data_IF_917906054355
#
_entry.id   IF_917906054355
#
_cell.length_a   1.000
_cell.length_b   1.000
_cell.length_c   1.000
_cell.angle_alpha   90.00
_cell.angle_beta   90.00
_cell.angle_gamma   90.00
#
_symmetry.space_group_name_H-M   'P 1'
#
loop_
_entity.id
_entity.type
_entity.pdbx_description
1 polymer ?
#
# COMPACT_ATOMS: atom_id res chain seq x y z
N UNK A 1 6.71 -15.87 -55.44
CA UNK A 1 8.23 -16.04 -55.78
C UNK A 1 8.99 -16.00 -54.75
N UNK A 2 9.68 -17.15 -55.00
CA UNK A 2 10.97 -18.01 -54.60
C UNK A 2 12.56 -16.86 -54.63
N UNK A 3 13.17 -17.20 -54.15
CA UNK A 3 14.28 -17.00 -54.47
C UNK A 3 14.84 -17.57 -53.14
N UNK A 4 15.81 -18.62 -53.12
CA UNK A 4 16.89 -19.19 -52.61
C UNK A 4 18.25 -19.03 -53.40
N UNK A 5 19.52 -18.72 -52.65
CA UNK A 5 20.63 -20.02 -53.57
C UNK A 5 21.89 -19.07 -52.81
N UNK A 6 22.62 -19.90 -51.54
CA UNK A 6 23.95 -20.07 -51.85
C UNK A 6 25.29 -18.61 -51.58
N UNK A 7 26.03 -18.89 -50.67
CA UNK A 7 27.40 -19.98 -50.91
C UNK A 7 28.08 -19.81 -49.27
N UNK A 8 28.58 -21.10 -48.95
CA UNK A 8 29.66 -21.42 -48.00
C UNK A 8 30.72 -20.67 -47.98
N UNK A 9 31.42 -20.84 -47.03
CA UNK A 9 32.21 -21.14 -46.01
C UNK A 9 33.30 -20.54 -44.95
N UNK A 10 33.56 -21.20 -43.54
CA UNK A 10 34.30 -20.75 -42.98
C UNK A 10 34.47 -21.28 -41.71
N UNK A 11 34.66 -22.59 -41.22
CA UNK A 11 34.78 -23.11 -39.88
C UNK A 11 36.13 -23.30 -39.38
N UNK A 12 35.97 -22.36 -38.08
CA UNK A 12 37.72 -22.97 -37.15
C UNK A 12 36.61 -23.06 -35.58
N UNK A 13 36.84 -24.16 -34.69
CA UNK A 13 37.05 -24.69 -33.58
C UNK A 13 36.90 -24.08 -32.70
N UNK A 14 36.35 -24.16 -31.30
CA UNK A 14 36.97 -25.12 -30.39
C UNK A 14 36.40 -24.62 -29.18
N UNK A 15 35.83 -25.95 -28.56
CA UNK A 15 35.62 -26.60 -27.23
C UNK A 15 34.22 -25.94 -26.79
N UNK A 16 33.39 -27.16 -26.37
CA UNK A 16 32.22 -27.13 -25.76
C UNK A 16 33.12 -27.30 -24.03
N UNK A 17 32.78 -27.22 -23.16
CA UNK A 17 32.83 -28.05 -21.74
C UNK A 17 31.67 -28.30 -21.20
N UNK A 18 31.09 -29.44 -20.94
CA UNK A 18 29.82 -29.31 -20.39
C UNK A 18 29.79 -28.70 -18.72
N UNK A 19 28.56 -28.28 -18.59
CA UNK A 19 28.12 -27.94 -17.09
C UNK A 19 26.73 -28.56 -16.76
N UNK A 20 26.37 -29.20 -15.57
CA UNK A 20 25.86 -30.47 -15.10
C UNK A 20 24.58 -29.03 -14.92
N UNK A 21 23.08 -29.87 -14.88
CA UNK A 21 21.85 -29.22 -14.15
C UNK A 21 21.28 -29.64 -13.02
N UNK A 22 22.09 -29.46 -11.77
CA UNK A 22 21.91 -29.48 -10.61
C UNK A 22 22.00 -28.26 -9.51
N UNK A 23 22.29 -27.30 -10.01
CA UNK A 23 21.81 -25.78 -9.36
C UNK A 23 20.59 -24.95 -9.35
N UNK A 24 19.53 -25.31 -9.74
CA UNK A 24 18.42 -24.14 -10.14
C UNK A 24 16.74 -24.90 -8.84
N UNK A 25 17.66 -25.67 -7.88
CA UNK A 25 16.09 -26.26 -7.19
C UNK A 25 16.39 -26.12 -5.52
N UNK A 26 17.74 -24.97 -5.02
CA UNK A 26 17.88 -24.52 -3.92
C UNK A 26 17.66 -22.99 -3.14
N UNK A 27 16.45 -22.04 -3.85
CA UNK A 27 16.51 -21.05 -3.18
C UNK A 27 14.55 -21.14 -3.55
N UNK A 28 13.72 -21.85 -2.55
CA UNK A 28 12.36 -21.89 -2.61
C UNK A 28 11.77 -22.57 -1.45
N UNK A 29 12.53 -22.88 -0.13
CA UNK A 29 11.92 -23.40 0.67
C UNK A 29 12.74 -23.76 1.97
N UNK A 30 13.03 -22.19 2.20
CA UNK A 30 12.93 -22.34 3.84
C UNK A 30 13.38 -20.24 4.26
N UNK A 31 11.93 -21.10 4.95
CA UNK A 31 11.16 -19.67 5.92
C UNK A 31 9.92 -20.22 6.46
N UNK A 32 10.28 -21.75 7.19
CA UNK A 32 8.82 -22.09 7.32
C UNK A 32 9.61 -23.39 8.90
N UNK A 33 10.30 -22.58 9.64
CA UNK A 33 10.02 -23.05 10.94
C UNK A 33 11.12 -22.19 11.84
N UNK A 34 10.44 -21.28 12.59
CA UNK A 34 11.18 -20.98 14.47
C UNK A 34 9.46 -20.15 15.07
N UNK A 35 8.94 -21.39 15.16
CA UNK A 35 7.97 -20.72 16.71
C UNK A 35 8.42 -20.37 17.60
N UNK A 36 9.21 -19.30 18.23
CA UNK A 36 9.77 -18.48 19.16
C UNK A 36 8.17 -17.70 19.86
N UNK A 37 8.39 -18.34 21.15
CA UNK A 37 6.88 -17.36 21.75
C UNK A 37 7.06 -16.41 21.67
N UNK A 38 6.12 -15.13 21.45
CA UNK A 38 6.25 -13.71 21.49
C UNK A 38 6.19 -13.30 23.24
N UNK A 39 7.00 -12.50 23.76
CA UNK A 39 7.31 -12.00 24.82
C UNK A 39 5.79 -11.19 25.53
N UNK A 40 5.43 -11.12 26.45
CA UNK A 40 3.89 -10.23 26.42
C UNK A 40 3.97 -8.97 26.19
N UNK A 41 3.18 -8.30 25.91
CA UNK A 41 3.08 -6.44 26.05
C UNK A 41 3.67 -5.62 26.91
N UNK A 42 4.06 -4.81 26.93
CA UNK A 42 4.05 -3.93 27.97
C UNK A 42 2.17 -3.08 28.07
N UNK A 43 3.27 -3.15 29.76
CA UNK A 43 1.86 -2.92 30.42
C UNK A 43 0.74 -1.47 30.25
N UNK A 44 -0.35 -1.62 30.21
CA UNK A 44 -1.25 -0.19 29.66
C UNK A 44 -1.18 0.61 30.55
N UNK A 45 -0.84 2.09 30.09
CA UNK A 45 -0.91 3.16 30.82
C UNK A 45 -2.37 3.64 31.65
N UNK A 46 -2.78 4.15 32.71
CA UNK A 46 -3.51 3.86 33.66
C UNK A 46 -4.70 5.18 32.83
N UNK A 47 -5.66 4.82 32.47
CA UNK A 47 -6.87 5.66 32.13
C UNK A 47 -7.53 6.36 32.85
N UNK A 48 -8.38 7.84 32.75
CA UNK A 48 -8.50 8.47 34.04
C UNK A 48 -9.54 7.80 34.39
N UNK A 49 -10.52 8.20 35.69
CA UNK A 49 -11.61 7.87 36.47
C UNK A 49 -12.99 8.20 35.63
N UNK A 50 -13.91 7.24 35.70
CA UNK A 50 -15.24 7.75 34.95
C UNK A 50 -16.32 9.19 35.97
N UNK A 51 -17.08 10.05 35.05
CA UNK A 51 -17.74 10.70 35.67
C UNK A 51 -18.90 10.20 37.02
N UNK A 52 -18.95 10.49 37.96
CA UNK A 52 -20.63 10.05 38.89
C UNK A 52 -21.58 10.14 38.66
N UNK A 53 -22.40 9.05 39.03
CA UNK A 53 -24.35 8.96 38.29
C UNK A 53 -24.72 10.37 39.03
N UNK A 54 -25.70 10.87 38.04
CA UNK A 54 -26.49 11.98 38.72
C UNK A 54 -27.94 11.01 38.69
N UNK A 55 -28.42 11.37 40.29
CA UNK A 55 -29.59 10.83 41.43
C UNK A 55 -30.55 10.49 40.68
N UNK A 56 -31.33 9.73 41.35
CA UNK A 56 -32.43 8.94 41.78
C UNK A 56 -33.36 10.31 42.14
N UNK A 57 -34.94 10.51 41.30
CA UNK A 57 -36.16 11.12 42.16
C UNK A 57 -37.05 9.87 42.11
N UNK A 58 -37.56 10.17 43.17
CA UNK A 58 -38.56 9.09 43.78
C UNK A 58 -39.88 9.72 43.92
N UNK A 59 -41.04 9.24 43.12
CA UNK A 59 -42.52 9.24 44.22
C UNK A 59 -43.54 8.87 43.20
N UNK A 60 -44.14 7.52 43.53
CA UNK A 60 -45.34 6.81 44.38
C UNK A 60 -46.84 7.91 43.84
N UNK A 61 -47.77 6.77 43.29
CA UNK A 61 -49.08 6.84 43.41
C UNK A 61 -49.91 5.39 42.95
N UNK A 62 -50.34 4.74 44.24
CA UNK A 62 -50.87 3.66 43.55
C UNK A 62 -52.02 4.28 43.37
N UNK A 63 -52.75 2.94 42.79
CA UNK A 63 -54.22 2.41 42.81
C UNK A 63 -55.01 1.09 41.81
N UNK A 64 -54.87 -0.04 41.97
CA UNK A 64 -56.10 -0.76 41.97
C UNK A 64 -56.73 -1.06 40.90
N UNK A 65 -57.19 -2.28 40.70
CA UNK A 65 -58.01 -2.97 39.81
C UNK A 65 -58.35 -2.95 38.14
N UNK A 66 -58.43 -4.53 37.74
CA UNK A 66 -59.44 -5.28 36.69
C UNK A 66 -59.42 -5.00 35.15
N UNK A 67 -59.77 -6.60 34.87
CA UNK A 67 -60.19 -7.10 33.67
C UNK A 67 -59.46 -6.82 32.44
N UNK A 68 -58.87 -8.37 32.11
CA UNK A 68 -58.93 -8.71 30.70
C UNK A 68 -59.56 -8.14 29.37
N UNK A 69 -58.81 -7.39 28.48
CA UNK A 69 -58.65 -7.52 27.01
C UNK A 69 -57.75 -8.34 26.02
N UNK A 70 -57.81 -8.74 25.68
CA UNK A 70 -57.10 -9.30 24.20
C UNK A 70 -56.63 -8.31 23.54
N UNK A 71 -55.95 -7.99 23.68
CA UNK A 71 -55.45 -6.56 22.51
C UNK A 71 -54.79 -8.11 21.53
N UNK A 72 -55.14 -8.44 20.43
CA UNK A 72 -54.61 -8.70 19.43
C UNK A 72 -53.00 -7.95 18.96
N UNK A 73 -52.34 -8.10 19.18
CA UNK A 73 -51.08 -7.84 18.98
C UNK A 73 -50.84 -8.23 17.81
N UNK A 74 -51.48 -7.20 16.81
CA UNK A 74 -50.79 -6.89 15.48
C UNK A 74 -49.31 -6.89 15.31
N UNK A 75 -48.62 -8.37 15.41
CA UNK A 75 -47.36 -8.77 14.44
C UNK A 75 -47.30 -7.87 13.49
N UNK A 76 -46.37 -6.66 13.55
CA UNK A 76 -45.92 -5.82 12.72
C UNK A 76 -44.76 -6.43 11.74
N UNK A 77 -45.38 -6.96 11.15
CA UNK A 77 -44.29 -7.68 9.80
C UNK A 77 -42.71 -7.41 9.96
N UNK A 78 -41.81 -7.88 10.26
CA UNK A 78 -40.54 -7.12 10.19
C UNK A 78 -40.03 -6.60 8.68
N UNK A 79 -40.36 -5.27 8.53
CA UNK A 79 -40.28 -4.61 6.97
C UNK A 79 -39.17 -5.65 5.90
N UNK A 80 -39.61 -6.15 5.43
CA UNK A 80 -38.13 -7.09 4.32
C UNK A 80 -38.00 -5.77 3.71
N UNK A 81 -36.49 -5.81 3.44
CA UNK A 81 -35.28 -4.83 2.91
C UNK A 81 -36.30 -4.27 1.67
N UNK A 82 -36.19 -3.03 1.83
CA UNK A 82 -36.71 -1.98 0.51
C UNK A 82 -35.49 -2.80 -0.60
N UNK A 83 -36.17 -3.50 -1.77
CA UNK A 83 -35.86 -4.24 -2.74
C UNK A 83 -35.66 -2.98 -4.06
N UNK A 84 -35.17 -1.83 -4.09
CA UNK A 84 -35.12 -1.39 -5.06
C UNK A 84 -34.23 -2.07 -6.55
N UNK A 85 -34.14 -1.75 -7.44
CA UNK A 85 -33.88 -2.22 -8.82
C UNK A 85 -32.21 -1.05 -8.80
N UNK A 86 -30.97 -1.52 -9.12
CA UNK A 86 -30.21 -0.60 -9.14
C UNK A 86 -30.11 0.69 -10.38
N UNK A 87 -31.15 0.17 -11.47
CA UNK A 87 -31.50 1.42 -12.03
C UNK A 87 -32.38 0.57 -12.88
N UNK A 88 -32.65 1.36 -13.83
CA UNK A 88 -33.70 1.20 -15.30
C UNK A 88 -32.81 -0.44 -16.17
N UNK A 89 -31.81 -0.89 -16.26
CA UNK A 89 -31.75 -1.58 -16.76
C UNK A 89 -30.32 -2.80 -16.00
N UNK A 90 -31.20 -2.84 -14.80
CA UNK A 90 -30.64 -3.47 -14.06
C UNK A 90 -29.21 -3.75 -12.99
N UNK A 91 -28.42 -2.77 -14.12
CA UNK A 91 -27.03 -3.22 -14.16
C UNK A 91 -26.15 -1.45 -13.31
N UNK A 92 -25.60 -2.23 -12.18
CA UNK A 92 -24.63 -0.91 -11.86
C UNK A 92 -23.90 -0.47 -12.36
N UNK A 93 -23.87 1.18 -12.84
CA UNK A 93 -23.03 1.35 -13.48
C UNK A 93 -21.67 1.89 -13.47
N UNK A 94 -20.42 1.48 -13.62
CA UNK A 94 -18.86 1.68 -13.06
C UNK A 94 -19.02 3.44 -12.95
N UNK A 95 -18.13 3.40 -11.97
CA UNK A 95 -17.92 4.96 -11.61
C UNK A 95 -16.94 5.18 -12.61
N UNK A 96 -16.69 6.62 -13.09
CA UNK A 96 -15.63 6.82 -14.04
C UNK A 96 -14.34 6.99 -13.66
N UNK A 97 -14.25 7.08 -11.98
CA UNK A 97 -12.60 7.34 -11.66
C UNK A 97 -12.50 5.71 -11.46
N UNK A 98 -13.01 4.70 -10.83
CA UNK A 98 -12.90 3.24 -11.16
C UNK A 98 -12.71 2.82 -12.77
N UNK A 99 -12.80 3.55 -13.89
CA UNK A 99 -12.60 2.78 -15.38
C UNK A 99 -11.26 3.56 -15.38
N UNK A 100 -10.57 4.82 -15.23
CA UNK A 100 -9.87 5.59 -15.24
C UNK A 100 -8.75 4.99 -14.65
N UNK A 101 -8.30 5.01 -13.51
CA UNK A 101 -7.81 3.70 -12.83
C UNK A 101 -7.55 2.55 -13.73
N UNK A 102 -8.41 1.45 -13.62
CA UNK A 102 -8.49 0.58 -14.34
C UNK A 102 -7.50 0.36 -16.14
N UNK A 103 -8.09 1.40 -16.71
CA UNK A 103 -7.83 1.47 -18.09
C UNK A 103 -5.74 1.76 -17.59
N UNK A 104 -5.39 2.99 -16.83
CA UNK A 104 -4.74 3.62 -15.86
C UNK A 104 -3.72 2.40 -15.81
N UNK A 105 -4.04 1.22 -14.60
CA UNK A 105 -3.38 0.00 -14.53
C UNK A 105 -2.98 -1.18 -15.41
N UNK A 106 -4.47 -1.16 -16.38
CA UNK A 106 -4.57 -2.46 -17.35
C UNK A 106 -3.14 -2.14 -18.64
N UNK A 107 -3.09 -0.79 -18.96
CA UNK A 107 -2.32 0.12 -19.64
C UNK A 107 -0.70 -0.42 -19.23
N UNK A 108 -0.17 -0.05 -18.12
CA UNK A 108 0.92 0.40 -17.39
C UNK A 108 1.15 -1.60 -17.08
N UNK A 109 0.59 -2.15 -16.78
CA UNK A 109 0.77 -3.66 -16.59
C UNK A 109 1.13 -4.32 -17.73
N UNK A 110 1.05 -4.40 -18.73
CA UNK A 110 1.42 -4.77 -20.17
C UNK A 110 2.54 -5.12 -20.14
N UNK A 111 3.10 -6.44 -20.69
CA UNK A 111 4.25 -7.18 -21.09
C UNK A 111 5.33 -6.75 -20.06
N UNK A 112 5.08 -7.00 -18.17
CA UNK A 112 5.87 -6.31 -17.41
C UNK A 112 5.65 -7.77 -16.27
N UNK A 113 6.66 -7.65 -15.84
CA UNK A 113 6.97 -8.44 -14.10
C UNK A 113 7.40 -7.78 -13.57
N UNK A 114 7.55 -8.44 -12.36
CA UNK A 114 7.90 -7.84 -10.81
C UNK A 114 7.41 -6.77 -10.97
N UNK A 115 6.10 -6.57 -10.55
CA UNK A 115 5.03 -5.28 -10.64
C UNK A 115 4.75 -4.71 -9.39
N UNK A 116 5.15 -4.35 -8.91
CA UNK A 116 5.07 -3.24 -7.61
C UNK A 116 3.74 -2.01 -7.64
N UNK A 117 2.67 -2.63 -7.04
CA UNK A 117 1.22 -1.61 -7.48
C UNK A 117 1.37 -0.65 -6.51
N UNK A 118 1.12 0.35 -5.80
CA UNK A 118 0.61 0.89 -4.58
C UNK A 118 0.03 2.02 -4.47
N UNK A 119 -1.00 2.02 -3.59
CA UNK A 119 -1.44 3.62 -3.59
C UNK A 119 -0.99 4.55 -2.47
N UNK A 120 -0.73 5.28 -2.43
CA UNK A 120 -0.20 6.01 -1.17
C UNK A 120 -0.65 7.14 -0.77
N UNK A 121 -1.48 7.79 0.43
CA UNK A 121 -2.28 8.77 1.26
C UNK A 121 -1.20 9.91 1.41
N UNK A 122 -1.42 10.99 0.82
CA UNK A 122 -0.31 12.43 1.05
C UNK A 122 -0.88 13.66 0.86
N UNK A 123 -0.09 14.62 0.55
CA UNK A 123 -0.60 15.73 -0.35
C UNK A 123 0.12 16.23 -1.57
N UNK A 124 -1.40 16.59 -2.52
CA UNK A 124 -0.81 16.99 -3.69
C UNK A 124 -0.34 18.68 -3.44
N UNK A 125 0.66 18.87 -3.70
CA UNK A 125 1.42 20.24 -3.75
C UNK A 125 1.45 21.26 -4.65
N UNK A 126 0.79 22.31 -4.84
CA UNK A 126 1.27 23.22 -6.01
C UNK A 126 2.78 23.01 -5.72
N UNK A 127 3.39 23.21 -7.02
CA UNK A 127 5.00 23.49 -6.75
C UNK A 127 5.12 25.18 -7.36
N UNK A 128 4.56 25.98 -7.38
CA UNK A 128 4.47 27.22 -7.38
C UNK A 128 4.39 27.66 -6.12
N UNK A 129 2.97 27.87 -5.26
CA UNK A 129 3.08 28.04 -4.23
C UNK A 129 3.82 27.37 -2.83
N UNK A 130 3.83 26.20 -3.43
CA UNK A 130 3.80 25.24 -1.98
C UNK A 130 2.72 25.02 -1.31
N UNK A 131 1.85 25.49 -1.36
CA UNK A 131 0.43 25.16 -0.92
C UNK A 131 -0.12 23.72 -1.37
N UNK A 132 -0.60 22.97 -0.32
CA UNK A 132 -1.88 22.15 -1.47
C UNK A 132 -2.58 22.61 -2.09
N UNK A 133 -2.75 21.53 -3.61
CA UNK A 133 -3.39 22.02 -4.55
C UNK A 133 -4.88 22.47 -4.10
N UNK A 134 -5.33 23.56 -4.98
CA UNK A 134 -6.56 23.95 -4.58
C UNK A 134 -7.57 24.00 -6.45
N UNK A 135 -8.34 23.37 -6.59
CA UNK A 135 -8.84 23.09 -7.62
C UNK A 135 -10.54 23.35 -7.79
N UNK A 136 -10.98 23.92 -8.40
CA UNK A 136 -12.25 24.59 -8.45
C UNK A 136 -13.54 23.12 -8.84
N UNK A 137 -13.37 22.19 -7.95
CA UNK A 137 -13.67 20.98 -7.89
C UNK A 137 -14.39 20.50 -6.65
N UNK A 138 -15.65 19.94 -6.89
CA UNK A 138 -16.22 19.49 -5.64
C UNK A 138 -15.94 17.69 -4.95
N UNK A 139 -15.39 16.93 -5.90
CA UNK A 139 -15.85 15.72 -5.85
C UNK A 139 -14.14 15.10 -6.49
N UNK A 140 -13.26 14.32 -5.67
CA UNK A 140 -12.27 13.17 -5.84
C UNK A 140 -12.22 13.03 -7.42
N UNK A 141 -10.74 13.70 -7.77
CA UNK A 141 -10.96 14.24 -9.65
C UNK A 141 -9.52 13.53 -9.74
N UNK A 142 -9.29 12.58 -10.75
CA UNK A 142 -8.16 12.07 -11.52
C UNK A 142 -7.64 13.51 -12.00
N UNK A 143 -6.59 13.59 -11.83
CA UNK A 143 -5.27 14.69 -12.95
C UNK A 143 -5.21 14.39 -14.03
N UNK A 144 -5.21 14.88 -14.90
CA UNK A 144 -4.39 14.51 -16.59
C UNK A 144 -3.40 15.24 -16.90
N UNK A 145 -3.20 16.32 -16.31
CA UNK A 145 -1.70 16.89 -15.96
C UNK A 145 -1.17 17.33 -14.53
N UNK A 146 -0.18 16.75 -14.26
CA UNK A 146 0.10 16.80 -13.06
C UNK A 146 1.51 17.88 -13.28
N UNK A 147 1.85 17.88 -13.53
CA UNK A 147 3.28 18.87 -14.56
C UNK A 147 3.46 19.72 -13.44
N UNK A 148 2.56 20.62 -12.87
CA UNK A 148 2.44 21.21 -12.15
C UNK A 148 2.55 21.21 -10.81
N UNK A 149 2.45 19.73 -9.96
CA UNK A 149 1.99 19.42 -8.72
C UNK A 149 3.38 18.62 -8.54
N UNK A 150 3.26 18.63 -7.14
CA UNK A 150 4.19 17.51 -6.46
C UNK A 150 3.30 16.68 -5.52
N UNK A 151 4.09 15.73 -5.29
CA UNK A 151 3.07 14.79 -3.96
C UNK A 151 3.89 14.47 -2.86
N UNK A 152 3.56 15.02 -2.05
CA UNK A 152 4.42 14.79 -0.66
C UNK A 152 3.74 13.48 -0.05
N UNK A 153 4.51 12.56 0.00
CA UNK A 153 4.00 11.16 1.15
C UNK A 153 4.38 11.57 2.50
N UNK A 154 3.48 12.38 2.81
CA UNK A 154 3.67 12.20 4.23
C UNK A 154 2.38 12.33 5.43
N UNK A 155 2.05 12.36 6.08
CA UNK A 155 0.79 12.98 7.18
C UNK A 155 1.56 13.06 8.53
N UNK A 156 0.94 14.42 9.21
CA UNK A 156 1.24 14.47 10.57
C UNK A 156 1.20 13.15 11.39
N UNK A 157 2.66 13.15 12.65
CA UNK A 157 2.51 12.08 13.54
C UNK A 157 1.45 11.52 14.17
N UNK A 158 0.09 12.49 14.37
CA UNK A 158 -1.20 12.75 14.73
C UNK A 158 -2.37 11.68 14.24
N UNK A 159 -2.38 11.93 12.63
CA UNK A 159 -2.74 11.06 11.91
C UNK A 159 -2.46 9.21 11.65
N UNK A 160 -0.63 9.28 11.93
CA UNK A 160 -0.27 8.42 11.41
C UNK A 160 -1.14 7.29 13.14
N UNK A 161 -0.45 7.93 14.21
CA UNK A 161 -0.91 7.46 15.43
C UNK A 161 -3.03 6.90 15.61
N UNK A 162 -3.46 7.62 14.60
CA UNK A 162 -4.56 7.38 14.59
C UNK A 162 -5.15 5.99 13.73
N UNK A 163 -4.49 5.50 12.55
CA UNK A 163 -4.20 4.84 11.21
C UNK A 163 -3.62 3.72 12.15
N UNK A 164 -2.80 3.41 13.05
CA UNK A 164 -2.13 2.52 13.92
C UNK A 164 -3.40 1.87 14.56
N UNK A 165 -4.18 2.98 15.68
CA UNK A 165 -4.87 2.21 16.42
C UNK A 165 -5.95 1.47 15.76
N UNK A 166 -6.57 2.47 14.58
CA UNK A 166 -7.65 1.71 13.88
C UNK A 166 -7.14 0.70 12.80
N UNK A 167 -6.07 0.50 12.89
CA UNK A 167 -5.53 -0.80 11.69
C UNK A 167 -5.48 -2.07 13.27
N UNK A 168 -4.79 -1.72 14.19
CA UNK A 168 -5.44 -2.75 15.02
C UNK A 168 -6.58 -3.12 15.45
N UNK A 169 -7.09 -2.25 15.66
CA UNK A 169 -8.81 -2.67 15.94
C UNK A 169 -9.31 -3.37 15.28
N UNK A 170 -9.33 -3.61 13.69
CA UNK A 170 -9.08 -4.13 12.95
C UNK A 170 -8.43 -5.29 13.02
N UNK A 171 -7.90 -5.46 13.48
CA UNK A 171 -6.94 -7.18 13.57
C UNK A 171 -7.64 -7.86 14.94
N UNK A 172 -8.17 -6.82 15.74
CA UNK A 172 -8.20 -7.44 16.92
C UNK A 172 -10.43 -8.32 16.64
N UNK A 173 -10.65 -7.20 15.58
CA UNK A 173 -12.25 -7.63 15.32
C UNK A 173 -12.03 -8.92 14.26
N UNK A 174 -11.24 -8.91 13.09
CA UNK A 174 -11.05 -9.66 12.11
C UNK A 174 -10.81 -11.29 12.92
N UNK A 175 -10.27 -11.15 14.38
CA UNK A 175 -9.64 -12.21 15.57
C UNK A 175 -10.90 -12.68 15.89
N UNK A 176 -12.25 -12.12 16.11
CA UNK A 176 -13.24 -12.69 17.05
C UNK A 176 -13.77 -13.88 16.36
N UNK A 177 -14.43 -14.85 16.78
CA UNK A 177 -14.89 -16.45 16.18
C UNK A 177 -15.97 -15.71 15.41
N UNK A 178 -17.08 -15.15 15.83
CA UNK A 178 -17.88 -14.47 15.12
C UNK A 178 -17.49 -13.48 13.94
N UNK A 179 -16.88 -13.50 13.66
CA UNK A 179 -16.18 -12.39 12.58
C UNK A 179 -16.03 -13.78 10.88
N UNK A 180 -16.87 -13.05 9.96
CA UNK A 180 -17.36 -13.48 9.18
C UNK A 180 -16.36 -13.38 7.96
N UNK A 181 -15.49 -12.35 7.73
CA UNK A 181 -14.85 -11.52 7.09
C UNK A 181 -13.60 -12.27 6.96
N UNK A 182 -12.70 -11.74 5.73
CA UNK A 182 -11.21 -12.22 5.55
C UNK A 182 -10.47 -12.08 6.98
N UNK A 183 -9.51 -12.80 7.37
CA UNK A 183 -8.69 -12.26 8.99
C UNK A 183 -7.46 -11.33 8.46
N UNK A 184 -7.46 -10.51 9.35
CA UNK A 184 -6.05 -9.27 9.34
C UNK A 184 -5.06 -10.08 9.58
N UNK A 185 -3.89 -10.26 8.75
CA UNK A 185 -2.87 -10.58 9.81
C UNK A 185 -1.78 -8.94 10.01
N UNK A 186 -0.67 -8.90 11.08
CA UNK A 186 -0.40 -8.06 11.20
C UNK A 186 1.27 -8.49 11.68
N UNK A 187 2.21 -7.58 11.31
CA UNK A 187 3.36 -7.72 10.75
C UNK A 187 4.37 -6.36 11.29
N UNK A 188 5.21 -6.03 12.37
CA UNK A 188 5.63 -5.71 12.54
C UNK A 188 7.72 -5.41 12.08
N UNK A 189 8.08 -4.54 11.26
CA UNK A 189 9.25 -4.53 11.06
C UNK A 189 10.36 -3.68 11.10
N UNK A 190 11.45 -3.81 11.48
CA UNK A 190 12.21 -2.73 11.68
C UNK A 190 13.37 -2.68 10.18
N UNK A 191 13.88 -1.92 9.31
CA UNK A 191 14.39 -2.29 8.44
C UNK A 191 15.57 -1.04 8.36
N UNK A 192 16.70 -1.35 7.90
CA UNK A 192 17.84 -0.11 7.31
C UNK A 192 17.50 -0.24 5.84
N UNK A 193 17.30 0.75 5.17
CA UNK A 193 17.75 0.82 3.28
C UNK A 193 18.87 1.26 3.58
N UNK A 194 19.68 0.96 2.57
CA UNK A 194 20.96 1.72 2.11
C UNK A 194 20.91 2.18 0.74
N UNK A 195 21.24 3.08 0.11
CA UNK A 195 21.18 3.25 -1.54
C UNK A 195 22.76 3.48 -2.28
N UNK A 196 22.74 2.68 -3.32
CA UNK A 196 24.30 2.64 -4.20
C UNK A 196 24.34 3.39 -4.96
N UNK A 197 24.66 3.77 -5.84
CA UNK A 197 25.13 3.86 -6.99
C UNK A 197 25.98 3.16 -7.95
N UNK A 198 25.69 2.04 -8.46
CA UNK A 198 26.50 1.15 -9.07
C UNK A 198 26.19 1.49 -10.79
N UNK A 199 27.33 1.66 -11.20
CA UNK A 199 26.85 1.72 -13.19
C UNK A 199 26.00 2.78 -13.64
N UNK A 200 25.53 4.19 -12.50
CA UNK A 200 24.44 4.36 -12.91
C UNK A 200 23.08 4.40 -12.50
N UNK A 201 23.38 2.73 -12.21
CA UNK A 201 22.25 2.59 -11.41
C UNK A 201 21.74 2.69 -9.99
N UNK A 202 20.46 2.49 -9.01
CA UNK A 202 20.57 3.14 -7.66
C UNK A 202 20.18 1.60 -7.43
N UNK A 203 20.86 1.30 -6.52
CA UNK A 203 20.52 -0.04 -5.70
C UNK A 203 20.38 0.22 -4.47
N UNK A 204 19.06 -0.53 -4.31
CA UNK A 204 18.61 -0.45 -2.61
C UNK A 204 18.94 -1.80 -1.90
N UNK A 205 19.62 -1.83 -0.55
CA UNK A 205 19.97 -2.85 0.51
C UNK A 205 19.15 -2.86 1.42
N UNK A 206 17.85 -3.42 1.62
CA UNK A 206 17.31 -3.47 3.04
C UNK A 206 17.40 -4.96 3.71
N UNK A 207 17.87 -4.07 4.96
CA UNK A 207 18.73 -5.30 5.99
C UNK A 207 17.77 -4.95 7.36
N UNK A 208 17.45 -6.03 7.92
CA UNK A 208 16.82 -6.46 9.33
C UNK A 208 17.31 -5.18 10.14
N UNK A 209 17.11 -4.67 10.74
CA UNK A 209 17.61 -3.61 11.80
C UNK A 209 18.53 -4.08 12.80
N UNK A 210 18.23 -5.35 13.60
CA UNK A 210 18.34 -6.13 14.71
C UNK A 210 19.53 -7.03 14.42
N UNK A 211 19.25 -7.74 13.31
CA UNK A 211 20.26 -8.71 12.87
C UNK A 211 21.43 -8.26 12.04
N UNK A 212 20.60 -7.20 11.59
CA UNK A 212 21.89 -7.02 10.18
C UNK A 212 21.87 -7.85 8.95
N UNK A 213 20.57 -8.61 8.90
CA UNK A 213 20.60 -9.66 7.63
C UNK A 213 20.46 -8.76 6.77
N UNK A 214 20.39 -9.37 5.59
CA UNK A 214 20.44 -8.48 4.37
C UNK A 214 19.07 -9.52 3.95
N UNK A 215 18.13 -8.24 3.61
CA UNK A 215 16.13 -9.17 3.41
C UNK A 215 16.10 -9.26 1.91
N UNK A 216 16.61 -8.03 1.14
CA UNK A 216 16.80 -7.64 -0.42
C UNK A 216 17.77 -6.80 -0.46
N UNK A 217 18.28 -7.29 -2.18
CA UNK A 217 19.06 -6.24 -2.91
C UNK A 217 18.06 -5.99 -4.05
N UNK A 218 17.63 -4.67 -4.31
CA UNK A 218 16.66 -4.35 -6.18
C UNK A 218 17.43 -3.09 -6.41
N UNK A 219 16.54 -2.89 -7.89
CA UNK A 219 16.56 -2.06 -8.27
C UNK A 219 15.16 -1.27 -8.32
N UNK A 220 14.56 -0.48 -8.37
CA UNK A 220 12.96 0.14 -8.41
C UNK A 220 12.92 0.99 -9.89
N UNK A 221 12.36 0.58 -10.55
CA UNK A 221 12.18 1.47 -12.04
C UNK A 221 11.02 1.81 -11.84
N UNK A 222 10.53 3.24 -11.74
CA UNK A 222 9.10 3.90 -11.97
C UNK A 222 8.54 3.34 -13.21
N UNK A 223 7.13 2.84 -13.30
CA UNK A 223 6.69 3.01 -14.44
C UNK A 223 5.87 3.85 -14.61
N UNK A 224 5.01 4.07 -13.66
CA UNK A 224 4.52 5.63 -14.22
C UNK A 224 3.38 5.28 -12.73
N UNK A 225 2.74 7.12 -12.88
CA UNK A 225 1.99 7.22 -11.69
C UNK A 225 0.50 8.10 -12.17
N UNK A 226 -0.34 7.88 -11.18
CA UNK A 226 -1.95 8.57 -11.13
C UNK A 226 -2.15 9.90 -10.07
N UNK A 227 -1.96 10.33 -10.02
CA UNK A 227 -2.34 11.38 -9.26
C UNK A 227 -4.46 11.40 -8.82
N UNK A 228 -4.88 11.47 -7.52
CA UNK A 228 -5.88 11.33 -7.19
C UNK A 228 -6.06 13.07 -6.20
N UNK A 229 -6.92 14.09 -7.02
CA UNK A 229 -7.03 15.14 -6.12
C UNK A 229 -8.53 15.00 -5.09
N UNK A 230 -8.38 14.91 -3.64
CA UNK A 230 -9.53 14.33 -2.83
C UNK A 230 -9.78 15.88 -2.24
N UNK A 231 -10.77 16.73 -2.43
CA UNK A 231 -11.13 18.26 -1.75
C UNK A 231 -11.78 18.28 -1.06
N UNK A 232 -12.49 17.02 -0.34
CA UNK A 232 -13.25 16.43 0.70
C UNK A 232 -12.79 15.70 2.07
N UNK A 233 -11.13 15.61 1.55
CA UNK A 233 -10.19 14.64 2.94
C UNK A 233 -9.35 15.83 3.14
N UNK A 234 -8.66 15.37 4.19
CA UNK A 234 -7.10 16.19 4.10
C UNK A 234 -5.63 15.41 3.55
N UNK A 235 -6.07 14.29 2.99
CA UNK A 235 -5.03 13.58 2.25
C UNK A 235 -5.70 13.34 0.52
N UNK A 236 -5.13 13.60 -0.19
CA UNK A 236 -5.03 13.05 -1.38
C UNK A 236 -4.36 11.23 -1.76
N UNK A 237 -4.26 10.92 -2.80
CA UNK A 237 -4.20 9.46 -3.37
C UNK A 237 -3.02 9.79 -4.36
N UNK A 238 -1.93 8.97 -4.90
CA UNK A 238 -1.43 8.62 -5.93
C UNK A 238 -0.89 7.11 -5.56
N UNK A 239 -1.46 6.99 -7.27
CA UNK A 239 -1.04 5.41 -7.48
C UNK A 239 -0.06 5.26 -8.13
N UNK A 240 0.71 4.73 -7.73
CA UNK A 240 2.10 4.00 -8.30
C UNK A 240 2.30 2.90 -8.97
N UNK A 241 2.66 2.86 -10.27
CA UNK A 241 3.28 1.60 -10.71
C UNK A 241 4.99 1.36 -10.72
N UNK A 242 5.87 0.44 -10.07
CA UNK A 242 7.27 0.03 -10.64
C UNK A 242 7.48 -0.82 -11.14
N UNK A 243 8.39 -1.62 -11.21
CA UNK A 243 9.67 -2.93 -11.65
C UNK A 243 10.51 -3.24 -10.69
N UNK A 244 10.48 -4.04 -9.78
CA UNK A 244 11.44 -3.99 -8.74
C UNK A 244 12.40 -5.67 -9.71
N UNK A 245 13.54 -5.06 -9.40
CA UNK A 245 14.25 -6.19 -10.08
C UNK A 245 15.33 -6.88 -8.96
N UNK A 246 15.28 -7.85 -8.45
CA UNK A 246 16.58 -8.10 -7.95
C UNK A 246 17.98 -8.11 -8.49
N UNK A 247 18.66 -7.89 -7.52
CA UNK A 247 20.11 -7.57 -7.89
C UNK A 247 21.15 -8.12 -7.01
N UNK A 248 22.47 -8.46 -7.86
CA UNK A 248 23.60 -8.93 -6.47
C UNK A 248 23.86 -7.69 -5.70
N UNK A 249 24.64 -8.10 -4.39
CA UNK A 249 25.14 -6.79 -3.40
C UNK A 249 26.21 -6.16 -4.05
N UNK A 250 26.09 -5.49 -4.07
CA UNK A 250 26.75 -4.44 -4.57
C UNK A 250 28.74 -3.88 -3.51
N UNK A 251 29.80 -4.29 -4.22
CA UNK A 251 31.04 -4.15 -3.47
C UNK A 251 30.93 -2.77 -2.65
N UNK A 252 30.89 -3.42 -1.30
CA UNK A 252 31.15 -2.30 -0.62
C UNK A 252 31.97 -1.51 0.12
N UNK A 253 33.28 -1.96 -0.72
CA UNK A 253 34.59 -1.31 -0.56
C UNK A 253 34.85 -0.82 -1.65
N UNK A 254 34.20 -0.70 -2.98
CA UNK A 254 34.15 0.36 -4.07
C UNK A 254 32.64 0.87 -4.01
N UNK A 255 31.99 0.83 -3.85
CA UNK A 255 30.78 1.75 -3.56
C UNK A 255 30.34 1.98 -1.95
N UNK A 256 30.25 3.08 -1.77
CA UNK A 256 29.72 3.89 -0.49
C UNK A 256 28.27 4.01 -0.89
N UNK A 257 27.40 3.90 0.61
CA UNK A 257 26.04 4.41 0.51
C UNK A 257 25.81 6.16 0.20
N UNK A 258 24.87 6.03 -0.45
CA UNK A 258 24.75 7.75 -0.86
C UNK A 258 23.28 8.55 -0.09
N UNK A 259 22.92 7.25 0.62
CA UNK A 259 21.40 7.50 1.05
C UNK A 259 21.27 6.38 2.04
N UNK A 260 21.03 6.33 3.21
CA UNK A 260 20.41 5.89 3.79
C UNK A 260 18.90 6.36 4.95
N UNK A 261 18.28 5.03 4.89
CA UNK A 261 16.37 5.29 5.70
C UNK A 261 16.27 4.65 6.90
N UNK A 262 15.93 4.78 7.81
CA UNK A 262 15.82 3.62 8.73
C UNK A 262 13.86 3.72 8.86
N UNK A 263 13.25 2.48 8.67
CA UNK A 263 12.13 2.11 8.61
C UNK A 263 11.57 1.65 9.98
N UNK A 264 10.46 2.00 10.19
CA UNK A 264 9.63 1.33 11.57
C UNK A 264 8.27 1.01 10.86
N UNK A 265 8.04 -0.05 10.57
CA UNK A 265 6.75 -0.33 9.39
C UNK A 265 5.86 -1.34 10.37
N UNK A 266 4.75 -1.15 10.39
CA UNK A 266 3.85 -2.36 10.86
C UNK A 266 2.71 -2.17 9.44
N UNK A 267 2.45 -3.48 9.16
CA UNK A 267 2.24 -4.10 7.80
C UNK A 267 1.16 -4.98 8.47
N UNK A 268 -0.56 -4.58 7.63
CA UNK A 268 -1.56 -5.21 8.19
C UNK A 268 -1.93 -6.02 6.64
N UNK A 269 -2.21 -6.69 6.52
CA UNK A 269 -2.29 -8.27 5.43
C UNK A 269 -3.69 -8.75 5.49
N UNK A 270 -4.52 -8.47 4.54
CA UNK A 270 -6.01 -8.76 4.30
C UNK A 270 -6.37 -9.16 2.77
N UNK A 271 -6.52 -10.42 2.16
CA UNK A 271 -6.63 -11.03 0.62
C UNK A 271 -5.37 -10.82 0.04
N UNK A 272 -5.39 -9.88 -1.07
CA UNK A 272 -3.85 -9.53 -1.76
C UNK A 272 -3.85 -7.96 -1.57
N UNK A 273 -4.32 -7.56 0.01
CA UNK A 273 -3.77 -6.33 0.26
C UNK A 273 -2.68 -6.14 1.41
N UNK A 274 -1.85 -4.93 1.25
CA UNK A 274 -0.79 -5.06 2.75
C UNK A 274 -1.11 -3.72 2.60
N UNK A 275 -1.49 -3.00 3.94
CA UNK A 275 -1.78 -1.95 4.03
C UNK A 275 -0.51 -1.07 5.33
N UNK A 276 0.41 -0.62 4.58
CA UNK A 276 1.66 -0.62 5.66
C UNK A 276 2.01 0.77 5.96
N UNK A 277 1.57 0.67 7.43
CA UNK A 277 2.26 2.08 8.15
C UNK A 277 3.30 2.34 8.42
N UNK A 278 4.22 3.02 7.85
CA UNK A 278 5.57 3.29 8.26
C UNK A 278 6.29 4.80 8.45
N UNK A 279 6.48 4.37 9.42
CA UNK A 279 7.96 6.24 10.01
C UNK A 279 9.10 5.87 9.38
N UNK A 280 9.95 7.04 8.56
CA UNK A 280 11.00 6.90 7.29
C UNK A 280 11.84 7.81 8.64
N UNK A 281 12.94 7.52 8.73
CA UNK A 281 13.56 8.75 9.31
C UNK A 281 15.42 8.64 7.93
N UNK A 282 15.10 9.70 7.93
CA UNK A 282 16.39 9.59 7.01
C UNK A 282 17.36 10.33 7.24
N UNK A 283 18.29 10.02 7.69
CA UNK A 283 19.82 11.01 8.82
C UNK A 283 20.02 12.04 7.79
N UNK A 284 20.76 12.93 8.37
CA UNK A 284 21.66 14.27 7.78
C UNK A 284 22.67 13.35 7.26
N UNK A 285 22.29 13.78 5.46
CA UNK A 285 23.95 13.46 4.45
C UNK A 285 23.77 14.21 3.76
N UNK A 286 24.90 14.17 3.08
CA UNK A 286 25.81 15.13 1.80
C UNK A 286 24.92 15.06 1.20
N UNK A 287 24.74 16.37 0.05
CA UNK A 287 24.05 16.65 -0.72
C UNK A 287 24.55 17.44 -2.39
N UNK A 288 24.34 16.49 -3.39
CA UNK A 288 25.35 17.23 -4.66
C UNK A 288 26.59 16.01 -5.18
N UNK A 289 27.13 17.09 -6.03
CA UNK A 289 28.41 16.06 -6.36
C UNK A 289 29.35 16.74 -5.55
N UNK A 290 30.22 15.67 -4.78
CA UNK A 290 31.59 16.00 -4.23
C UNK A 290 32.12 17.17 -5.09
N UNK A 291 32.59 18.20 -4.92
CA UNK A 291 33.14 19.10 -5.42
C UNK A 291 34.78 18.59 -4.95
N UNK A 292 36.10 17.79 -5.35
CA UNK A 292 37.10 18.04 -4.28
C UNK A 292 37.50 19.67 -4.06
N UNK A 293 37.31 20.14 -5.05
CA UNK A 293 37.79 21.80 -5.04
C UNK A 293 37.09 22.58 -4.56
N UNK A 294 35.93 22.51 -3.52
CA UNK A 294 35.39 23.10 -3.31
C UNK A 294 35.81 23.66 -1.55
N UNK A 295 35.73 24.90 -1.40
CA UNK A 295 36.32 25.57 -0.29
C UNK A 295 35.39 25.95 0.70
N UNK A 296 34.57 25.08 1.71
CA UNK A 296 33.92 25.01 2.75
C UNK A 296 33.34 23.86 2.88
N UNK A 297 32.23 23.64 4.34
CA UNK A 297 31.61 22.63 4.52
C UNK A 297 31.01 21.96 3.32
N UNK A 298 30.60 20.50 3.58
CA UNK A 298 29.72 20.02 2.86
C UNK A 298 28.40 20.39 2.90
N UNK A 299 27.78 20.11 1.66
CA UNK A 299 25.85 20.88 1.50
C UNK A 299 25.34 19.29 2.52
N UNK A 300 24.84 19.65 3.24
CA UNK A 300 24.18 18.33 3.90
C UNK A 300 22.91 19.01 4.34
N UNK A 301 21.74 17.93 3.52
CA UNK A 301 20.26 17.46 3.65
C UNK A 301 19.93 17.35 5.24
N UNK A 302 19.24 17.89 5.70
CA UNK A 302 18.84 17.69 7.45
C UNK A 302 18.33 16.85 7.53
N UNK A 303 18.45 15.96 9.10
CA UNK A 303 17.28 15.26 8.94
C UNK A 303 16.10 14.93 8.73
N UNK A 304 15.58 13.95 8.15
CA UNK A 304 13.92 14.13 8.63
C UNK A 304 13.47 13.42 8.93
N UNK A 305 11.99 13.45 9.03
CA UNK A 305 11.02 11.82 9.40
C UNK A 305 9.76 12.17 8.50
N UNK A 306 9.56 11.13 7.90
CA UNK A 306 8.22 10.94 7.16
C UNK A 306 7.09 9.71 8.14
N UNK A 307 6.05 9.98 7.94
CA UNK A 307 5.07 9.09 8.48
C UNK A 307 4.03 8.85 7.10
N UNK A 308 3.89 7.77 6.87
CA UNK A 308 3.38 6.94 5.29
C UNK A 308 2.45 6.17 5.47
N UNK A 309 1.39 6.34 4.68
CA UNK A 309 0.72 4.80 4.30
C UNK A 309 0.49 4.85 2.77
N UNK A 310 0.62 3.43 3.15
CA UNK A 310 0.67 3.06 1.72
C UNK A 310 -0.40 1.55 1.67
N UNK A 311 -1.24 1.66 0.06
CA UNK A 311 -1.54 0.57 0.01
C UNK A 311 -0.94 -0.68 -0.74
N UNK A 312 -0.56 -1.95 -0.98
CA UNK A 312 0.33 -2.65 -1.87
C UNK A 312 -0.73 -3.66 -2.25
N UNK A 313 -0.48 -4.54 -3.44
CA UNK A 313 -1.10 -4.98 -3.60
C UNK A 313 -0.08 -6.17 -3.50
N UNK A 314 -0.45 -7.11 -2.68
CA UNK A 314 0.58 -8.30 -1.74
C UNK A 314 0.79 -9.40 -2.86
N UNK A 315 0.09 -9.56 -4.04
CA UNK A 315 -0.63 -10.77 -5.05
C UNK A 315 -0.24 -10.01 -6.54
N UNK A 316 0.33 -9.01 -7.09
CA UNK A 316 -0.10 -8.52 -8.01
C UNK A 316 -0.24 -9.60 -9.62
N UNK A 317 0.25 -10.58 -9.13
CA UNK A 317 0.10 -11.56 -10.32
C UNK A 317 -1.17 -12.12 -10.14
N UNK A 318 -2.27 -11.86 -9.33
CA UNK A 318 -3.36 -12.04 -9.36
C UNK A 318 -3.87 -11.12 -10.08
N UNK A 319 -3.81 -9.65 -9.66
CA UNK A 319 -4.26 -8.53 -10.70
C UNK A 319 -3.82 -8.77 -12.24
N UNK A 320 -2.65 -9.15 -12.59
CA UNK A 320 -2.15 -9.62 -13.57
C UNK A 320 -2.71 -10.93 -14.57
N UNK A 321 -3.14 -11.66 -14.07
CA UNK A 321 -4.23 -13.17 -14.06
C UNK A 321 -5.14 -12.57 -14.81
N UNK A 322 -6.07 -11.28 -13.94
CA UNK A 322 -7.32 -11.12 -14.51
C UNK A 322 -7.15 -10.15 -15.38
N UNK A 323 -5.97 -9.29 -15.51
CA UNK A 323 -5.98 -8.96 -16.82
C UNK A 323 -5.71 -9.88 -18.24
N UNK A 324 -5.25 -10.86 -18.15
CA UNK A 324 -4.78 -11.59 -18.79
C UNK A 324 -6.29 -11.98 -19.73
N UNK A 325 -7.04 -12.36 -18.91
CA UNK A 325 -8.57 -12.55 -19.06
C UNK A 325 -9.32 -11.86 -19.28
N UNK A 326 -9.31 -10.19 -19.10
CA UNK A 326 -9.82 -8.93 -19.51
C UNK A 326 -9.19 -9.00 -21.41
N UNK A 327 -8.18 -9.49 -21.94
CA UNK A 327 -7.08 -9.61 -22.82
C UNK A 327 -7.86 -10.44 -23.63
N UNK A 328 -8.32 -11.63 -23.08
CA UNK A 328 -8.94 -12.90 -24.04
C UNK A 328 -10.26 -12.78 -23.79
N UNK A 329 -11.49 -11.88 -23.27
CA UNK A 329 -12.49 -11.87 -23.64
C UNK A 329 -13.05 -12.83 -22.97
N UNK A 330 -12.55 -13.01 -21.55
CA UNK A 330 -13.49 -14.11 -20.67
C UNK A 330 -13.44 -13.42 -19.33
N UNK A 331 -14.67 -14.01 -18.88
CA UNK A 331 -14.75 -13.46 -17.46
C UNK A 331 -13.97 -13.28 -16.81
N UNK A 332 -13.93 -12.06 -15.73
CA UNK A 332 -12.76 -11.57 -15.05
C UNK A 332 -13.28 -10.54 -13.89
N UNK A 333 -12.58 -10.49 -12.86
CA UNK A 333 -13.04 -9.57 -11.69
C UNK A 333 -12.04 -8.16 -11.80
N UNK A 334 -11.25 -7.70 -13.05
CA UNK A 334 -9.92 -7.09 -13.17
C UNK A 334 -10.83 -5.70 -12.92
N UNK A 335 -11.66 -5.28 -13.32
CA UNK A 335 -12.31 -4.01 -12.37
C UNK A 335 -13.18 -4.15 -11.17
N UNK A 336 -13.34 -4.79 -11.07
CA UNK A 336 -14.06 -5.35 -9.21
C UNK A 336 -12.37 -5.03 -8.62
N UNK A 337 -11.77 -5.83 -8.77
CA UNK A 337 -9.80 -5.64 -7.91
C UNK A 337 -9.72 -4.06 -7.91
N UNK A 338 -10.24 -3.58 -9.34
CA UNK A 338 -9.84 -2.08 -8.96
C UNK A 338 -10.77 -1.10 -8.04
N UNK A 339 -12.10 -1.75 -8.35
CA UNK A 339 -12.78 -0.69 -7.25
C UNK A 339 -12.81 -1.47 -5.86
N UNK A 340 -12.09 -2.27 -5.50
CA UNK A 340 -11.65 -2.76 -3.75
C UNK A 340 -10.64 -2.17 -3.68
N UNK A 341 -9.51 -2.04 -4.70
CA UNK A 341 -8.48 -1.30 -4.27
C UNK A 341 -8.58 0.41 -3.94
N UNK A 342 -9.14 0.96 -4.63
CA UNK A 342 -9.51 1.96 -4.60
C UNK A 342 -10.68 2.68 -3.66
N UNK A 343 -11.43 1.54 -3.57
CA UNK A 343 -12.22 1.69 -2.44
C UNK A 343 -12.03 1.71 -1.27
N UNK A 344 -10.76 0.92 -0.60
CA UNK A 344 -9.73 0.69 0.53
C UNK A 344 -9.12 2.06 0.85
N UNK A 345 -8.53 2.89 -0.65
CA UNK A 345 -7.41 3.83 -0.25
C UNK A 345 -8.55 5.13 0.07
N UNK A 346 -9.64 5.32 -0.45
CA UNK A 346 -10.89 6.60 -0.36
C UNK A 346 -11.50 6.22 1.42
N UNK A 347 -11.61 4.86 1.62
CA UNK A 347 -11.77 4.65 2.78
C UNK A 347 -10.72 4.83 4.09
N UNK A 348 -9.60 4.95 3.79
CA UNK A 348 -8.31 5.28 4.88
C UNK A 348 -8.47 6.68 4.25
N UNK A 349 -8.36 7.40 3.78
CA UNK A 349 -8.05 9.10 2.96
C UNK A 349 -9.66 9.36 4.35
N UNK A 350 -10.59 9.17 3.93
CA UNK A 350 -11.70 9.36 4.62
C UNK A 350 -12.13 9.41 6.29
N UNK A 351 -10.90 8.74 6.71
CA UNK A 351 -10.56 8.68 8.00
C UNK A 351 -9.21 9.17 8.42
N UNK A 352 -8.67 10.21 7.64
CA UNK A 352 -7.56 10.89 8.20
C UNK A 352 -8.12 12.25 8.72
N UNK A 353 -8.44 12.03 9.91
CA UNK A 353 -9.03 13.55 10.61
C UNK A 353 -7.99 14.22 11.12
#
# INVERSE_FOLDING_TARGET
MDYRHLVHAGQQSKRQRTESPEFQRRVSAASLSAIVNPEPPPPPIPSPPPPPPSGQSTAHGQHTHGQHTATHGILVPAASPLRLEQNLFGARPAEDIVRVVADFVYTHMKDRTNLEIEGKLGRLVDKRSGQRLSLPVLSETVLADDSGTRFESNMTQHQHAMFNKLLNQRVDEARRPEFRGSRVLYKHTREIDHFYRVDGTRVRVTRDKETGEVLSVITKNKVADLNIYSPRTKLDIRITINEEHALEMPDTEVHKPILERHKDRLSYTQDIWSFDLTQVVSPEHEVGPVNPYATGPPKTAPATTTHELELEVARPEVWLAERAKVAANRPNAFHEITHIFLGNLKALAKRAA
#
